data_IF_489212968043
#
_entry.id   IF_489212968043
#
_cell.length_a   1.000
_cell.length_b   1.000
_cell.length_c   1.000
_cell.angle_alpha   90.00
_cell.angle_beta   90.00
_cell.angle_gamma   90.00
#
_symmetry.space_group_name_H-M   'P 1'
#
loop_
_entity.id
_entity.type
_entity.pdbx_description
1 polymer ?
#
# COMPACT_ATOMS: atom_id res chain seq x y z
N UNK A 1 13.73 -19.51 -72.13
CA UNK A 1 13.39 -17.84 -71.52
C UNK A 1 12.74 -18.21 -70.39
N UNK A 2 14.09 -18.02 -69.20
CA UNK A 2 14.70 -16.39 -68.72
C UNK A 2 14.05 -16.72 -67.44
N UNK A 3 14.44 -17.19 -66.70
CA UNK A 3 14.27 -16.81 -65.00
C UNK A 3 14.06 -15.33 -64.56
N UNK A 4 12.62 -14.68 -64.66
CA UNK A 4 12.06 -13.44 -63.91
C UNK A 4 12.02 -13.50 -62.39
N UNK A 5 13.51 -13.57 -61.80
CA UNK A 5 13.83 -13.18 -60.28
C UNK A 5 12.90 -11.57 -60.26
N UNK A 6 12.22 -11.56 -59.71
CA UNK A 6 11.89 -10.06 -59.86
C UNK A 6 12.77 -9.54 -58.34
N UNK A 7 13.81 -8.00 -58.70
CA UNK A 7 14.10 -7.32 -58.08
C UNK A 7 13.59 -7.00 -56.85
N UNK A 8 13.45 -7.15 -55.76
CA UNK A 8 12.24 -6.55 -54.52
C UNK A 8 13.42 -5.35 -54.54
N UNK A 9 13.59 -4.15 -54.43
CA UNK A 9 14.50 -3.48 -54.07
C UNK A 9 14.00 -3.23 -52.76
N UNK A 10 14.43 -3.83 -52.02
CA UNK A 10 14.21 -3.11 -50.08
C UNK A 10 14.61 -1.95 -49.85
N UNK A 11 13.44 -1.39 -49.77
CA UNK A 11 13.13 0.62 -49.49
C UNK A 11 14.26 0.37 -47.95
N UNK A 12 15.37 0.78 -48.42
CA UNK A 12 16.30 1.06 -46.78
C UNK A 12 15.49 1.87 -46.36
N UNK A 13 15.10 1.87 -45.04
CA UNK A 13 14.72 2.64 -43.98
C UNK A 13 15.97 3.58 -43.91
N UNK A 14 15.57 4.92 -43.33
CA UNK A 14 16.86 5.69 -43.06
C UNK A 14 16.83 5.53 -41.77
N UNK A 15 18.04 5.13 -41.49
CA UNK A 15 18.58 4.65 -39.58
C UNK A 15 18.76 6.35 -39.30
N UNK A 16 17.80 6.63 -38.58
CA UNK A 16 18.27 7.69 -37.62
C UNK A 16 19.03 7.35 -36.60
N UNK A 17 20.42 7.54 -35.97
CA UNK A 17 21.05 7.21 -35.24
C UNK A 17 21.02 8.96 -34.27
N UNK A 18 20.23 8.41 -32.74
CA UNK A 18 20.95 9.56 -32.01
C UNK A 18 21.82 9.73 -30.79
N UNK A 19 22.49 10.39 -30.28
CA UNK A 19 24.04 9.80 -29.91
C UNK A 19 23.00 9.94 -28.05
N UNK A 20 23.06 9.20 -27.43
CA UNK A 20 22.76 9.50 -25.79
C UNK A 20 22.80 10.61 -24.89
N UNK A 21 21.89 11.28 -24.58
CA UNK A 21 22.26 12.48 -23.95
C UNK A 21 23.06 12.06 -22.45
N UNK A 22 22.10 10.75 -21.83
CA UNK A 22 22.46 10.40 -21.17
C UNK A 22 23.01 8.96 -20.27
N UNK A 23 24.28 8.47 -20.26
CA UNK A 23 24.73 7.15 -19.98
C UNK A 23 23.90 6.30 -18.08
N UNK A 24 23.12 5.64 -18.22
CA UNK A 24 22.61 5.06 -16.94
C UNK A 24 23.58 3.85 -17.11
N UNK A 25 23.80 3.61 -15.87
CA UNK A 25 24.32 1.89 -15.15
C UNK A 25 23.30 1.23 -14.83
N UNK A 26 23.22 0.12 -14.99
CA UNK A 26 22.14 -1.03 -14.44
C UNK A 26 22.70 -0.87 -13.08
N UNK A 27 21.06 -0.79 -12.58
CA UNK A 27 21.08 -0.93 -11.08
C UNK A 27 20.45 -2.25 -11.03
N UNK A 28 20.64 -2.67 -9.86
CA UNK A 28 19.75 -3.62 -9.33
C UNK A 28 18.77 -3.46 -8.61
N UNK A 29 17.51 -3.65 -9.62
CA UNK A 29 16.31 -2.81 -8.76
C UNK A 29 15.90 -4.38 -7.52
N UNK A 30 15.32 -3.94 -6.23
CA UNK A 30 14.36 -4.94 -5.52
C UNK A 30 12.72 -4.55 -5.37
N UNK A 31 12.13 -5.83 -5.92
CA UNK A 31 10.62 -6.07 -5.37
C UNK A 31 10.08 -5.38 -4.26
N UNK A 32 11.18 -5.92 -2.87
CA UNK A 32 10.54 -6.29 -1.64
C UNK A 32 9.55 -6.99 -1.56
N UNK A 33 9.38 -8.22 -2.23
CA UNK A 33 8.35 -9.25 -2.12
C UNK A 33 9.07 -10.56 -2.05
N UNK A 34 10.68 -10.41 -1.60
CA UNK A 34 11.99 -11.57 -1.59
C UNK A 34 11.33 -12.50 -0.57
N UNK A 35 11.08 -11.95 0.76
CA UNK A 35 10.44 -12.04 1.79
C UNK A 35 9.17 -13.08 2.07
N UNK A 36 8.34 -13.16 0.75
CA UNK A 36 7.30 -13.49 0.79
C UNK A 36 6.59 -14.73 -0.18
N UNK A 37 5.67 -15.70 0.14
CA UNK A 37 4.97 -16.32 -0.55
C UNK A 37 3.93 -16.08 -1.43
N UNK A 38 3.65 -16.16 -2.32
CA UNK A 38 2.34 -15.89 -3.36
C UNK A 38 1.41 -17.52 -2.66
N UNK A 39 0.23 -17.28 -1.79
CA UNK A 39 -0.74 -18.51 -1.90
C UNK A 39 -1.98 -17.90 -2.46
N UNK A 40 -2.10 -17.19 -3.12
CA UNK A 40 -2.99 -16.81 -4.11
C UNK A 40 -2.20 -16.58 -5.36
N UNK A 41 -2.66 -16.29 -6.43
CA UNK A 41 -2.24 -15.47 -7.72
C UNK A 41 -3.34 -15.78 -9.16
N UNK A 42 -3.89 -14.61 -9.51
CA UNK A 42 -5.27 -14.16 -10.43
C UNK A 42 -4.92 -13.21 -10.98
N UNK A 43 -5.46 -13.41 -12.34
CA UNK A 43 -5.88 -11.97 -13.15
C UNK A 43 -7.06 -11.72 -12.85
N UNK A 44 -7.03 -10.13 -12.65
CA UNK A 44 -8.28 -9.18 -12.28
C UNK A 44 -8.04 -8.19 -12.64
N UNK A 45 -9.40 -7.28 -12.79
CA UNK A 45 -9.17 -6.02 -12.62
C UNK A 45 -9.86 -5.43 -11.37
N UNK A 46 -9.13 -4.54 -11.16
CA UNK A 46 -9.17 -3.32 -10.01
C UNK A 46 -9.93 -2.15 -10.16
N UNK A 47 -11.02 -1.70 -9.58
CA UNK A 47 -11.39 -0.17 -9.45
C UNK A 47 -11.54 0.23 -8.09
N UNK A 48 -11.98 1.63 -7.98
CA UNK A 48 -11.35 2.25 -6.90
C UNK A 48 -13.25 3.22 -6.88
N UNK A 49 -13.40 3.40 -5.70
CA UNK A 49 -14.48 4.19 -5.81
C UNK A 49 -14.55 5.63 -5.78
N UNK A 50 -14.79 6.60 -6.37
CA UNK A 50 -14.95 7.86 -5.91
C UNK A 50 -15.69 8.83 -5.40
N UNK A 51 -15.51 8.97 -4.61
CA UNK A 51 -16.85 9.57 -3.67
C UNK A 51 -17.68 11.00 -3.95
N UNK A 52 -16.51 11.42 -4.76
CA UNK A 52 -16.89 12.96 -5.08
C UNK A 52 -17.80 13.05 -6.62
N UNK A 53 -17.56 12.26 -7.46
CA UNK A 53 -18.40 11.72 -8.54
C UNK A 53 -19.30 10.80 -8.46
N UNK A 54 -19.02 9.73 -7.21
CA UNK A 54 -19.91 8.74 -7.05
C UNK A 54 -20.01 7.59 -8.05
N UNK A 55 -18.25 7.32 -8.53
CA UNK A 55 -18.48 6.44 -9.60
C UNK A 55 -17.23 5.82 -9.14
N UNK A 56 -17.23 4.31 -10.07
CA UNK A 56 -15.98 3.70 -10.66
C UNK A 56 -15.09 4.00 -11.05
N UNK A 57 -13.83 3.92 -10.62
CA UNK A 57 -12.68 4.43 -11.84
C UNK A 57 -12.26 2.93 -11.76
N UNK A 58 -11.83 3.07 -13.14
CA UNK A 58 -10.53 1.39 -13.39
C UNK A 58 -8.78 2.10 -13.05
N UNK A 59 -8.63 1.20 -11.58
CA UNK A 59 -6.94 1.36 -10.92
C UNK A 59 -5.90 0.64 -11.28
N UNK A 60 -6.90 -0.87 -12.15
CA UNK A 60 -5.70 -1.66 -12.61
C UNK A 60 -6.25 -2.80 -13.23
N UNK A 61 -5.26 -2.95 -14.21
CA UNK A 61 -5.39 -4.77 -15.23
C UNK A 61 -4.01 -5.31 -14.68
N UNK A 62 -4.08 -6.24 -13.95
CA UNK A 62 -2.87 -7.52 -13.68
C UNK A 62 -3.35 -8.63 -12.95
N UNK A 63 -2.48 -8.89 -11.98
CA UNK A 63 -2.26 -10.26 -11.40
C UNK A 63 -2.66 -9.88 -9.70
N UNK A 64 -3.41 -10.19 -9.38
CA UNK A 64 -3.80 -10.24 -7.60
C UNK A 64 -3.42 -11.18 -7.08
N UNK A 65 -2.63 -10.57 -6.18
CA UNK A 65 -1.68 -11.80 -5.20
C UNK A 65 -1.81 -11.45 -3.64
N UNK A 66 -2.58 -13.03 -2.78
CA UNK A 66 -2.34 -12.81 -1.83
C UNK A 66 -0.92 -13.77 -1.39
N UNK A 67 -0.10 -12.86 -0.61
CA UNK A 67 1.47 -12.77 -0.23
C UNK A 67 1.76 -12.93 1.05
N UNK A 68 2.00 -13.75 1.44
CA UNK A 68 2.42 -14.07 3.20
C UNK A 68 3.77 -13.82 3.07
N UNK A 69 4.34 -13.34 4.50
CA UNK A 69 5.67 -13.13 4.92
C UNK A 69 6.32 -14.51 5.48
N UNK A 70 7.32 -14.80 4.91
CA UNK A 70 7.88 -16.08 5.40
C UNK A 70 7.95 -15.83 7.10
N UNK A 71 8.58 -15.01 7.86
CA UNK A 71 8.65 -14.76 9.19
C UNK A 71 7.26 -14.67 9.70
N UNK A 72 7.09 -13.90 10.11
CA UNK A 72 6.09 -12.98 10.60
C UNK A 72 3.95 -13.77 9.90
N UNK A 73 4.43 -14.82 9.27
CA UNK A 73 3.08 -14.93 8.28
C UNK A 73 1.91 -14.07 8.33
N UNK A 74 2.18 -12.95 8.45
CA UNK A 74 1.27 -11.72 7.82
C UNK A 74 0.76 -12.26 6.36
N UNK A 75 -0.26 -11.71 5.51
CA UNK A 75 -0.79 -11.73 4.54
C UNK A 75 -1.36 -10.41 3.87
N UNK A 76 -1.24 -9.84 2.96
CA UNK A 76 -1.56 -8.70 2.55
C UNK A 76 -1.47 -9.57 0.86
N UNK A 77 -2.76 -8.32 0.32
CA UNK A 77 -2.99 -7.96 -1.38
C UNK A 77 -1.95 -7.23 -1.87
N UNK A 78 -1.32 -7.72 -2.84
CA UNK A 78 -0.68 -7.13 -3.75
C UNK A 78 -1.00 -7.12 -5.09
N UNK A 79 -1.07 -6.33 -5.88
CA UNK A 79 -1.60 -5.93 -7.54
C UNK A 79 -0.60 -5.22 -8.19
N UNK A 80 -0.29 -5.64 -9.05
CA UNK A 80 0.55 -4.68 -10.18
C UNK A 80 0.30 -4.41 -11.28
N UNK A 81 -0.32 -3.54 -12.04
CA UNK A 81 -0.51 -3.22 -13.45
C UNK A 81 0.35 -4.06 -14.47
N UNK A 82 0.14 -4.24 -15.63
CA UNK A 82 0.60 -5.11 -16.67
C UNK A 82 1.26 -3.54 -17.07
N UNK A 83 2.70 -4.53 -17.66
CA UNK A 83 3.75 -3.42 -18.86
C UNK A 83 4.39 -1.94 -17.53
N UNK A 84 3.71 -1.84 -16.73
CA UNK A 84 4.17 -0.39 -16.15
C UNK A 84 4.45 -1.06 -14.84
N UNK A 85 4.43 -2.06 -14.91
CA UNK A 85 4.40 -2.84 -13.27
C UNK A 85 4.28 -1.98 -11.76
N UNK A 86 3.75 -0.81 -11.82
CA UNK A 86 2.91 -0.16 -10.74
C UNK A 86 2.20 -0.62 -9.96
N UNK A 87 2.49 -0.30 -8.71
CA UNK A 87 1.17 -1.46 -7.70
C UNK A 87 -0.01 -0.25 -7.82
N UNK A 88 -1.00 -1.13 -7.57
CA UNK A 88 -2.33 -0.52 -7.88
C UNK A 88 -3.30 -1.23 -6.25
N UNK A 89 -3.13 -1.95 -5.68
CA UNK A 89 -2.71 -2.34 -4.69
C UNK A 89 -1.95 -3.06 -3.54
N UNK A 90 -2.27 -2.22 -2.26
CA UNK A 90 -1.07 -2.88 -1.33
C UNK A 90 -1.44 -2.38 -0.10
N UNK A 91 -2.48 -3.51 0.54
CA UNK A 91 -2.64 -3.86 1.90
C UNK A 91 -2.69 -4.91 2.95
N UNK A 92 -2.54 -5.11 3.68
CA UNK A 92 -3.10 -5.97 4.51
C UNK A 92 -4.55 -6.82 4.65
N UNK A 93 -4.70 -8.29 4.42
CA UNK A 93 -5.98 -8.49 5.23
C UNK A 93 -6.46 -8.31 6.21
N UNK A 94 -7.21 -7.56 6.39
CA UNK A 94 -7.44 -7.68 7.72
C UNK A 94 -9.18 -8.12 8.16
N UNK A 95 -9.01 -8.71 9.64
CA UNK A 95 -10.47 -9.38 10.01
C UNK A 95 -11.79 -8.03 9.78
N UNK A 96 -11.73 -6.95 9.78
CA UNK A 96 -12.96 -6.07 9.61
C UNK A 96 -13.43 -5.83 8.38
N UNK A 97 -12.66 -6.51 7.07
CA UNK A 97 -12.60 -6.66 5.72
C UNK A 97 -13.91 -7.84 5.39
N UNK A 98 -14.97 -7.07 4.67
CA UNK A 98 -16.02 -8.00 4.29
C UNK A 98 -16.25 -7.79 2.72
N UNK A 99 -16.04 -8.89 2.13
CA UNK A 99 -16.15 -9.12 0.78
C UNK A 99 -17.55 -9.14 0.07
N UNK A 100 -18.13 -8.45 -0.29
CA UNK A 100 -19.30 -7.89 -0.38
C UNK A 100 -19.55 -8.16 -2.22
N UNK A 101 -21.01 -8.80 -2.41
CA UNK A 101 -21.08 -9.06 -4.07
C UNK A 101 -21.79 -7.76 -4.60
N UNK A 102 -20.91 -7.30 -5.53
CA UNK A 102 -21.62 -6.29 -6.15
C UNK A 102 -22.53 -6.31 -6.89
N UNK A 103 -23.40 -5.29 -7.07
CA UNK A 103 -24.76 -5.38 -8.04
C UNK A 103 -24.57 -5.55 -9.88
N UNK A 104 -25.36 -6.15 -9.88
CA UNK A 104 -24.97 -6.59 -11.74
C UNK A 104 -24.30 -7.36 -11.87
N UNK A 105 -23.25 -8.05 -10.69
CA UNK A 105 -22.01 -8.96 -11.24
C UNK A 105 -21.65 -10.43 -10.38
N UNK A 106 -22.13 -11.05 -10.98
CA UNK A 106 -22.00 -12.50 -10.12
C UNK A 106 -20.16 -12.59 -9.90
N UNK A 107 -19.16 -12.18 -11.11
CA UNK A 107 -17.57 -12.42 -10.54
C UNK A 107 -17.09 -10.85 -10.34
N UNK A 108 -17.62 -10.23 -9.37
CA UNK A 108 -16.85 -9.07 -8.39
C UNK A 108 -17.28 -8.98 -7.24
N UNK A 109 -16.39 -8.70 -6.23
CA UNK A 109 -16.32 -8.58 -5.17
C UNK A 109 -15.88 -6.89 -4.61
N UNK A 110 -16.89 -5.87 -3.04
CA UNK A 110 -16.47 -4.89 -3.09
C UNK A 110 -15.52 -4.87 -1.44
N UNK A 111 -15.17 -3.83 -0.99
CA UNK A 111 -14.57 -4.07 0.45
C UNK A 111 -13.89 -2.58 0.55
N UNK A 112 -13.89 -2.40 1.75
CA UNK A 112 -13.02 -1.31 2.63
C UNK A 112 -12.32 -1.23 2.87
N UNK A 113 -11.06 -0.30 2.40
CA UNK A 113 -9.77 -0.60 2.93
C UNK A 113 -9.27 0.65 3.74
N UNK A 114 -9.09 0.67 4.79
CA UNK A 114 -8.48 1.44 5.78
C UNK A 114 -6.93 2.45 5.72
N UNK A 115 -5.79 1.20 5.37
CA UNK A 115 -4.47 1.84 4.82
C UNK A 115 -4.06 1.28 3.67
N UNK A 116 -4.42 1.28 2.08
CA UNK A 116 -3.81 0.96 1.39
C UNK A 116 -2.38 2.05 0.76
N UNK A 117 -1.36 1.16 0.56
CA UNK A 117 -0.17 1.91 -0.02
C UNK A 117 0.07 1.47 -1.60
N UNK A 118 -0.40 1.98 -2.38
CA UNK A 118 -0.75 1.83 -3.64
C UNK A 118 0.18 3.16 -4.27
N UNK A 119 0.66 2.80 -5.63
CA UNK A 119 1.78 4.59 -5.91
C UNK A 119 0.72 5.99 -6.30
N UNK A 120 -0.87 5.09 -6.67
CA UNK A 120 -1.42 6.23 -7.25
C UNK A 120 -2.28 6.95 -5.93
N UNK A 121 -2.72 6.24 -5.14
CA UNK A 121 -3.03 6.44 -3.90
C UNK A 121 -3.16 6.08 -2.62
N UNK A 122 -3.02 6.70 -1.81
CA UNK A 122 -2.06 5.70 -0.47
C UNK A 122 -3.59 6.64 0.58
N UNK A 123 -3.75 5.16 1.73
CA UNK A 123 -4.95 6.04 2.36
C UNK A 123 -6.36 5.01 2.35
N UNK A 124 -7.69 5.03 3.09
CA UNK A 124 -8.16 4.41 2.84
C UNK A 124 -9.17 4.75 1.57
N UNK A 125 -9.52 3.67 1.54
CA UNK A 125 -10.38 3.23 -0.46
C UNK A 125 -11.30 2.28 -0.40
N UNK A 126 -12.60 2.57 -0.92
CA UNK A 126 -13.72 1.34 -0.95
C UNK A 126 -13.25 1.01 -2.69
N UNK A 127 -12.95 -0.43 -2.63
CA UNK A 127 -12.26 -1.21 -3.91
C UNK A 127 -13.17 -2.35 -4.28
N UNK A 128 -13.50 -2.62 -5.92
CA UNK A 128 -13.79 -2.79 -6.23
C UNK A 128 -12.91 -4.65 -7.38
N UNK A 129 -13.16 -5.32 -6.99
CA UNK A 129 -12.18 -6.23 -7.98
C UNK A 129 -13.28 -7.33 -8.92
N UNK A 130 -13.04 -7.34 -10.17
CA UNK A 130 -13.29 -8.07 -11.10
C UNK A 130 -12.56 -9.16 -11.75
N UNK A 131 -13.30 -10.20 -11.95
CA UNK A 131 -12.62 -11.45 -12.50
C UNK A 131 -12.86 -12.10 -13.93
N UNK A 132 -12.29 -13.14 -14.03
CA UNK A 132 -13.01 -13.52 -15.75
C UNK A 132 -14.54 -14.54 -15.43
N UNK A 133 -14.54 -14.68 -14.59
CA UNK A 133 -15.96 -15.67 -14.42
C UNK A 133 -15.95 -16.08 -13.26
N UNK A 134 -17.73 -16.28 -12.58
CA UNK A 134 -17.76 -16.71 -11.29
C UNK A 134 -16.93 -17.08 -10.17
N UNK A 135 -16.37 -18.48 -11.15
CA UNK A 135 -15.77 -19.81 -10.46
C UNK A 135 -14.24 -19.10 -9.65
N UNK A 136 -13.70 -18.00 -10.34
CA UNK A 136 -12.63 -17.33 -10.63
C UNK A 136 -12.84 -16.76 -8.99
N UNK A 137 -13.73 -15.88 -9.62
CA UNK A 137 -14.29 -14.86 -7.83
C UNK A 137 -14.84 -15.40 -6.52
N UNK A 138 -15.38 -17.25 -6.78
CA UNK A 138 -15.22 -17.43 -5.06
C UNK A 138 -14.29 -18.06 -4.98
N UNK A 139 -13.05 -18.69 -6.07
CA UNK A 139 -11.81 -18.63 -5.48
C UNK A 139 -10.89 -17.77 -4.92
N UNK A 140 -10.74 -16.39 -5.02
CA UNK A 140 -10.65 -15.30 -4.66
C UNK A 140 -11.68 -14.94 -3.33
N UNK A 141 -12.90 -15.35 -3.12
CA UNK A 141 -13.17 -15.22 -1.78
C UNK A 141 -13.20 -16.47 -0.92
N UNK A 142 -12.57 -17.19 -1.36
CA UNK A 142 -11.98 -18.12 -0.27
C UNK A 142 -10.65 -17.99 -0.14
N UNK A 143 -9.90 -17.58 -0.64
CA UNK A 143 -8.76 -18.04 -0.34
C UNK A 143 -8.64 -16.17 0.41
N UNK A 144 -9.14 -15.35 -0.03
CA UNK A 144 -9.82 -13.71 1.11
C UNK A 144 -10.05 -14.34 2.38
N UNK A 145 -11.08 -15.05 2.38
CA UNK A 145 -11.46 -15.20 3.72
C UNK A 145 -10.21 -15.97 4.73
N UNK A 146 -9.77 -17.29 4.28
CA UNK A 146 -8.89 -17.82 4.67
C UNK A 146 -7.54 -16.91 5.07
N UNK A 147 -7.45 -16.14 4.23
CA UNK A 147 -5.94 -15.29 4.68
C UNK A 147 -6.57 -13.72 6.07
N UNK A 148 -7.72 -14.12 5.85
CA UNK A 148 -8.13 -13.17 6.96
C UNK A 148 -8.08 -13.73 8.44
N UNK A 149 -8.82 -15.22 8.59
CA UNK A 149 -8.93 -15.69 9.35
C UNK A 149 -7.45 -16.04 10.16
N UNK A 150 -6.40 -16.47 9.56
CA UNK A 150 -4.79 -16.69 9.24
C UNK A 150 -4.43 -14.83 9.95
N UNK A 151 -4.68 -14.06 9.77
CA UNK A 151 -4.24 -12.87 10.31
C UNK A 151 -4.94 -12.44 11.43
N UNK A 152 -6.05 -13.03 11.41
CA UNK A 152 -6.77 -12.39 12.99
C UNK A 152 -6.23 -13.16 14.05
N UNK A 153 -5.69 -14.62 13.47
CA UNK A 153 -5.11 -15.99 14.96
C UNK A 153 -3.75 -15.48 14.99
N UNK A 154 -3.11 -14.53 14.25
CA UNK A 154 -1.71 -14.03 14.26
C UNK A 154 -2.06 -12.88 15.36
N UNK A 155 -2.75 -12.19 15.43
CA UNK A 155 -3.46 -11.05 16.63
C UNK A 155 -3.69 -11.41 17.99
N UNK A 156 -3.90 -13.13 17.57
CA UNK A 156 -4.57 -13.22 19.00
C UNK A 156 -3.45 -14.07 20.07
N UNK A 157 -1.91 -14.53 18.92
CA UNK A 157 -1.44 -14.96 20.26
C UNK A 157 -0.08 -13.81 20.27
N UNK A 158 -0.31 -13.41 21.71
CA UNK A 158 0.53 -12.60 21.98
C UNK A 158 2.49 -13.57 22.25
N UNK A 159 3.37 -12.80 21.83
CA UNK A 159 4.52 -13.33 22.45
C UNK A 159 4.52 -13.69 23.55
N UNK A 160 4.84 -15.20 24.20
CA UNK A 160 5.43 -15.41 25.43
C UNK A 160 7.35 -15.39 24.85
N UNK A 161 8.00 -14.36 25.91
CA UNK A 161 9.05 -14.40 26.81
C UNK A 161 10.08 -14.12 25.56
N UNK A 162 10.91 -13.39 25.47
CA UNK A 162 12.10 -12.87 25.55
C UNK A 162 12.51 -11.81 26.39
N UNK A 163 11.81 -11.41 28.13
CA UNK A 163 12.46 -10.43 28.72
C UNK A 163 13.62 -11.18 28.85
N UNK A 164 14.73 -10.33 29.01
CA UNK A 164 16.00 -10.49 30.01
C UNK A 164 16.05 -9.31 29.93
N UNK A 165 16.23 -9.13 31.40
CA UNK A 165 16.64 -7.53 32.22
C UNK A 165 17.65 -7.78 33.48
N UNK A 166 18.53 -7.24 33.36
CA UNK A 166 19.59 -6.81 34.36
C UNK A 166 20.92 -7.16 34.20
N UNK A 167 22.19 -6.38 33.99
CA UNK A 167 22.63 -5.37 35.36
C UNK A 167 23.08 -3.93 34.87
N UNK A 168 22.80 -3.19 36.01
CA UNK A 168 23.31 -2.12 35.83
C UNK A 168 24.49 -2.02 36.88
N UNK A 169 25.13 -0.97 36.67
CA UNK A 169 26.72 -0.85 37.31
C UNK A 169 26.40 0.83 37.17
N UNK A 170 26.13 1.80 38.61
CA UNK A 170 26.10 2.95 38.70
C UNK A 170 27.66 3.61 39.03
N UNK A 171 28.03 5.03 38.44
CA UNK A 171 29.14 5.57 39.33
C UNK A 171 28.43 6.83 39.76
N UNK A 172 28.57 7.41 41.02
CA UNK A 172 27.65 8.01 41.76
C UNK A 172 28.73 9.58 41.84
N UNK A 173 28.39 11.09 41.80
CA UNK A 173 28.89 11.79 42.74
C UNK A 173 27.84 12.71 42.10
N UNK A 174 27.07 13.14 43.32
CA UNK A 174 26.91 13.85 44.61
C UNK A 174 26.81 15.30 43.89
N UNK A 175 25.60 16.61 44.80
CA UNK A 175 25.72 16.93 45.41
C UNK A 175 24.45 17.70 45.40
N UNK A 176 23.22 17.40 46.29
CA UNK A 176 22.81 18.53 47.24
C UNK A 176 22.25 19.90 47.17
N UNK A 177 21.18 21.03 47.28
CA UNK A 177 20.39 20.51 48.34
C UNK A 177 19.67 21.92 48.36
N UNK A 178 17.70 21.76 48.47
CA UNK A 178 16.92 22.44 48.86
C UNK A 178 17.16 24.13 48.77
N UNK A 179 15.86 24.84 48.81
CA UNK A 179 14.86 24.46 49.76
C UNK A 179 14.16 25.66 48.84
N UNK A 180 12.73 25.74 49.02
CA UNK A 180 11.49 26.90 49.11
C UNK A 180 11.17 28.01 49.84
N UNK A 181 11.17 28.93 49.45
CA UNK A 181 10.59 30.20 49.85
C UNK A 181 9.75 30.83 48.76
N UNK A 182 8.64 31.16 48.13
CA UNK A 182 7.32 31.78 49.23
C UNK A 182 7.18 33.05 48.06
N UNK A 183 5.77 33.14 47.99
CA UNK A 183 5.25 34.16 47.12
C UNK A 183 5.30 35.21 47.65
N UNK A 184 5.32 36.47 46.71
CA UNK A 184 4.40 37.35 46.23
C UNK A 184 4.91 38.70 45.74
N UNK A 185 3.86 39.24 45.36
CA UNK A 185 4.50 40.98 44.80
C UNK A 185 5.37 40.67 42.73
N UNK A 186 4.29 41.08 41.78
CA UNK A 186 3.35 41.84 41.58
C UNK A 186 2.59 41.44 40.11
N UNK A 187 1.27 41.30 40.38
CA UNK A 187 0.54 41.98 39.38
C UNK A 187 0.88 43.44 38.32
N UNK A 188 0.97 42.68 37.23
CA UNK A 188 0.42 43.80 36.51
C UNK A 188 0.60 42.87 34.72
N UNK A 189 -0.56 43.07 33.96
CA UNK A 189 0.24 42.85 32.69
C UNK A 189 0.34 41.46 31.84
N UNK A 190 -0.81 40.90 31.63
CA UNK A 190 -0.95 40.39 30.26
C UNK A 190 -2.08 40.11 29.92
N UNK A 191 -3.60 40.74 30.80
CA UNK A 191 -4.62 40.90 30.00
C UNK A 191 -4.93 41.94 29.22
N UNK A 192 -4.70 42.42 27.87
CA UNK A 192 -4.63 42.79 27.14
C UNK A 192 -4.74 42.73 25.71
N UNK A 193 -5.19 41.24 25.15
CA UNK A 193 -4.86 40.91 23.82
C UNK A 193 -6.33 40.50 23.10
N UNK A 194 -7.66 40.64 24.30
CA UNK A 194 -8.43 40.45 23.23
C UNK A 194 -9.88 41.32 23.32
N UNK A 195 -8.97 42.62 22.74
CA UNK A 195 -10.51 43.67 22.81
C UNK A 195 -9.63 44.57 21.30
N UNK A 196 -9.06 43.89 20.40
CA UNK A 196 -9.27 44.90 18.75
C UNK A 196 -9.30 43.76 17.63
N UNK A 197 -10.66 43.29 17.16
CA UNK A 197 -10.74 42.95 16.37
C UNK A 197 -12.18 42.88 15.91
N UNK A 198 -13.57 43.44 16.94
CA UNK A 198 -14.70 43.60 16.19
C UNK A 198 -14.76 45.42 16.32
N UNK A 199 -14.12 45.67 15.30
CA UNK A 199 -14.28 47.30 14.71
C UNK A 199 -13.78 47.11 13.07
N UNK A 200 -14.40 46.28 12.52
CA UNK A 200 -14.60 45.88 10.75
C UNK A 200 -15.72 44.85 10.33
N UNK A 201 -16.86 45.63 10.76
CA UNK A 201 -18.01 44.26 10.14
C UNK A 201 -19.38 45.75 10.76
#
# INVERSE_FOLDING_TARGET
>A
MSDNHENVAVEEEAEVHFEPIVKLEAVQVKTHEEDETPIFKMRAKLFRFVKESNEWKERGTGEARLMQHKETKKIRLLMRRDQTHKICANHYVTSDMTLTPNVGSDRSWVWNVTSDSSDDCAGAQTLAIRFANSDNAALFKEAFESAQKNNADLKVKPTEDKKEEKVVEETKSEEKEETKSEEKKEETKAEEKEEKKEESA
#
